data_IF_805049133129
#
_entry.id   IF_805049133129
#
_cell.length_a   1.000
_cell.length_b   1.000
_cell.length_c   1.000
_cell.angle_alpha   90.00
_cell.angle_beta   90.00
_cell.angle_gamma   90.00
#
_symmetry.space_group_name_H-M   'P 1'
#
loop_
_entity.id
_entity.type
_entity.pdbx_description
1 polymer ?
#
# COMPACT_ATOMS: atom_id res chain seq x y z
N UNK A 1 -34.71 10.69 24.91
CA UNK A 1 -33.37 10.53 23.76
C UNK A 1 -34.01 10.84 23.18
N UNK A 2 -34.74 12.07 22.62
CA UNK A 2 -35.60 12.82 21.42
C UNK A 2 -35.12 12.35 20.20
N UNK A 3 -35.89 11.65 19.05
CA UNK A 3 -35.55 11.32 18.32
C UNK A 3 -36.13 12.70 17.09
N UNK A 4 -34.68 13.25 16.76
CA UNK A 4 -35.23 13.99 15.68
C UNK A 4 -34.96 13.39 14.70
N UNK A 5 -35.70 12.80 13.99
CA UNK A 5 -36.00 12.37 12.78
C UNK A 5 -37.09 12.64 11.85
N UNK A 6 -36.94 13.24 10.56
CA UNK A 6 -37.62 13.50 9.68
C UNK A 6 -37.74 14.91 8.76
N UNK A 7 -36.48 15.63 8.87
CA UNK A 7 -35.95 16.32 7.22
C UNK A 7 -34.82 15.54 7.05
N UNK A 8 -34.88 15.22 5.50
CA UNK A 8 -33.74 14.94 4.88
C UNK A 8 -32.73 15.76 5.22
N UNK A 9 -31.36 15.36 5.00
CA UNK A 9 -30.36 16.18 5.59
C UNK A 9 -29.84 16.75 4.56
N UNK A 10 -29.89 18.29 4.51
CA UNK A 10 -29.57 18.53 3.23
C UNK A 10 -27.65 18.43 2.85
N UNK A 11 -27.87 17.37 1.54
CA UNK A 11 -26.91 16.79 1.29
C UNK A 11 -26.06 17.67 -0.03
N UNK A 12 -25.06 17.42 -0.47
CA UNK A 12 -24.19 18.28 -0.83
C UNK A 12 -23.43 17.02 -1.43
N UNK A 13 -23.47 17.41 -3.15
CA UNK A 13 -22.70 16.06 -4.40
C UNK A 13 -21.18 17.19 -4.21
N UNK A 14 -20.16 15.78 -3.43
CA UNK A 14 -19.11 15.90 -4.37
C UNK A 14 -18.50 15.13 -5.63
N UNK A 15 -18.86 15.10 -6.73
CA UNK A 15 -18.28 13.72 -7.45
C UNK A 15 -19.63 12.80 -7.92
N UNK A 16 -19.22 11.59 -7.52
CA UNK A 16 -20.09 10.39 -7.15
C UNK A 16 -20.36 10.31 -5.68
N UNK A 17 -19.91 11.17 -5.16
CA UNK A 17 -20.22 10.58 -3.35
C UNK A 17 -21.09 12.01 -2.53
N UNK A 18 -21.67 11.71 -1.78
CA UNK A 18 -22.98 12.45 -0.92
C UNK A 18 -22.37 13.09 0.39
N UNK A 19 -22.70 14.30 1.05
CA UNK A 19 -21.86 14.93 1.46
C UNK A 19 -23.29 14.99 2.65
N UNK A 20 -23.78 14.51 3.76
CA UNK A 20 -24.40 14.75 4.78
C UNK A 20 -24.07 15.53 6.16
N UNK A 21 -25.26 16.71 6.30
CA UNK A 21 -24.88 17.62 7.42
C UNK A 21 -25.64 16.87 8.39
N UNK A 22 -25.15 16.60 9.60
CA UNK A 22 -25.34 16.68 10.71
C UNK A 22 -25.17 17.04 11.69
N UNK A 23 -25.79 18.91 12.29
CA UNK A 23 -24.99 19.83 13.17
C UNK A 23 -23.63 19.82 12.93
N UNK A 24 -22.73 19.98 13.44
CA UNK A 24 -21.27 20.00 13.36
C UNK A 24 -20.30 18.95 12.97
N UNK A 25 -21.06 17.33 12.92
CA UNK A 25 -20.85 16.63 12.24
C UNK A 25 -21.47 16.52 10.64
N UNK A 26 -20.06 15.35 9.60
CA UNK A 26 -20.07 15.21 8.11
C UNK A 26 -20.33 13.84 8.15
N UNK A 27 -21.42 13.02 7.20
CA UNK A 27 -21.33 12.06 6.52
C UNK A 27 -20.84 12.33 4.87
N UNK A 28 -20.27 11.78 4.91
CA UNK A 28 -19.87 11.13 3.58
C UNK A 28 -19.98 9.88 3.14
N UNK A 29 -20.75 9.76 2.38
CA UNK A 29 -20.95 8.55 1.55
C UNK A 29 -20.69 8.73 0.49
N UNK A 30 -19.68 7.81 0.91
CA UNK A 30 -18.61 7.53 -0.78
C UNK A 30 -19.19 6.62 -1.70
N UNK A 31 -18.86 6.16 -2.86
CA UNK A 31 -18.90 5.58 -4.13
C UNK A 31 -17.79 4.32 -3.71
N UNK A 32 -16.76 5.07 -3.60
CA UNK A 32 -15.53 4.11 -3.23
C UNK A 32 -14.97 4.34 -1.81
N UNK A 33 -14.06 3.31 -1.25
CA UNK A 33 -12.96 3.51 -0.18
C UNK A 33 -11.86 4.58 -0.53
N UNK A 34 -11.81 5.09 0.70
CA UNK A 34 -10.77 6.24 0.90
C UNK A 34 -9.73 5.68 1.90
N UNK A 35 -8.59 5.17 1.44
CA UNK A 35 -7.30 4.20 2.25
C UNK A 35 -6.61 5.34 2.94
N UNK A 36 -6.62 6.73 2.56
CA UNK A 36 -5.80 7.72 2.88
C UNK A 36 -6.73 8.32 4.22
N UNK A 37 -7.85 8.07 4.29
CA UNK A 37 -8.78 8.66 5.69
C UNK A 37 -8.67 7.62 6.97
N UNK A 38 -7.37 6.20 6.76
CA UNK A 38 -7.70 5.07 8.02
C UNK A 38 -6.66 6.06 8.57
N UNK A 39 -7.30 6.29 10.12
CA UNK A 39 -6.93 6.60 11.90
C UNK A 39 -5.54 5.91 12.05
N UNK A 40 -4.51 6.60 11.72
CA UNK A 40 -3.61 5.26 12.42
C UNK A 40 -3.95 6.02 14.17
N UNK A 41 -3.19 5.18 14.70
CA UNK A 41 -3.31 5.53 16.09
C UNK A 41 -2.33 6.79 16.96
N UNK A 42 -1.42 6.83 15.98
CA UNK A 42 -0.22 7.94 16.16
C UNK A 42 -0.31 9.22 15.23
N UNK A 43 -1.37 8.88 14.31
CA UNK A 43 -1.65 10.65 13.32
C UNK A 43 -2.93 10.12 12.65
N UNK A 44 -3.86 11.11 13.05
CA UNK A 44 -5.51 11.54 12.18
C UNK A 44 -4.73 12.83 11.15
N UNK A 45 -5.34 11.90 10.19
CA UNK A 45 -5.25 13.05 8.74
C UNK A 45 -6.40 14.07 9.17
N UNK A 46 -5.83 15.27 8.97
CA UNK A 46 -6.91 16.24 8.52
C UNK A 46 -7.55 16.35 7.37
N UNK A 47 -8.82 16.06 7.60
CA UNK A 47 -9.60 16.31 6.18
C UNK A 47 -10.39 18.05 5.98
N UNK A 48 -10.17 18.55 4.94
CA UNK A 48 -10.60 20.17 4.50
C UNK A 48 -11.66 19.88 3.84
N UNK A 49 -12.68 20.31 4.00
CA UNK A 49 -13.59 20.54 3.41
C UNK A 49 -14.62 21.73 3.92
N UNK A 50 -15.37 22.57 2.79
CA UNK A 50 -15.67 23.43 2.46
C UNK A 50 -15.25 24.50 3.66
N UNK A 51 -13.66 24.93 3.42
CA UNK A 51 -12.65 25.53 4.86
C UNK A 51 -12.68 25.11 5.97
N UNK A 52 -13.28 23.72 7.01
CA UNK A 52 -13.88 23.65 7.68
C UNK A 52 -12.45 21.92 8.06
N UNK A 53 -12.52 21.70 9.31
CA UNK A 53 -11.35 20.81 9.07
C UNK A 53 -11.96 19.92 9.98
N UNK A 54 -12.15 18.76 9.55
CA UNK A 54 -12.18 17.19 10.01
C UNK A 54 -11.24 16.41 10.46
N UNK A 55 -11.68 15.27 11.38
CA UNK A 55 -11.19 13.99 11.55
C UNK A 55 -11.94 12.82 11.52
N UNK A 56 -11.66 11.54 10.87
CA UNK A 56 -12.50 10.46 10.45
C UNK A 56 -12.55 9.93 11.96
N UNK A 57 -13.79 10.16 12.69
CA UNK A 57 -14.54 9.74 13.98
C UNK A 57 -14.69 8.35 13.63
N UNK A 58 -15.47 7.58 12.62
CA UNK A 58 -15.97 6.48 12.26
C UNK A 58 -16.13 6.09 10.53
N UNK A 59 -15.72 4.93 10.76
CA UNK A 59 -16.17 4.19 9.16
C UNK A 59 -16.87 3.33 9.56
N UNK A 60 -18.01 3.02 8.48
CA UNK A 60 -19.31 2.39 8.76
C UNK A 60 -19.77 1.86 7.57
N UNK A 61 -20.51 1.04 7.42
CA UNK A 61 -20.64 0.09 6.11
C UNK A 61 -21.89 0.98 5.74
N UNK A 62 -22.37 1.31 4.49
CA UNK A 62 -23.49 1.89 3.99
C UNK A 62 -24.22 0.95 2.96
N UNK A 63 -25.38 1.47 1.92
CA UNK A 63 -26.06 0.99 1.22
C UNK A 63 -24.82 0.22 -0.17
N UNK A 64 -25.90 -0.12 -1.10
CA UNK A 64 -25.71 -1.09 -2.19
C UNK A 64 -24.65 -0.18 -3.05
N UNK A 65 -25.45 1.33 -3.28
CA UNK A 65 -24.74 2.11 -4.05
C UNK A 65 -23.48 3.21 -3.50
N UNK A 66 -23.79 3.02 -1.97
CA UNK A 66 -22.53 4.03 -1.55
C UNK A 66 -22.28 2.87 -0.15
N UNK A 67 -20.86 2.17 -0.81
CA UNK A 67 -21.32 0.73 0.29
C UNK A 67 -20.13 1.45 1.92
N UNK A 68 -19.73 2.36 2.17
CA UNK A 68 -18.78 3.26 2.70
C UNK A 68 -19.67 4.63 3.21
N UNK A 69 -19.69 4.52 4.60
CA UNK A 69 -19.80 5.50 4.89
C UNK A 69 -18.73 6.13 6.47
N UNK A 70 -18.36 7.49 6.20
CA UNK A 70 -17.27 8.40 7.03
C UNK A 70 -18.22 9.24 7.43
N UNK A 71 -18.00 8.78 9.06
CA UNK A 71 -18.09 9.85 9.72
C UNK A 71 -16.92 10.92 10.25
N UNK A 72 -17.31 12.36 9.98
CA UNK A 72 -16.35 13.38 10.28
C UNK A 72 -16.75 13.67 11.33
N UNK A 73 -16.20 14.01 12.15
CA UNK A 73 -16.04 15.43 13.17
C UNK A 73 -15.12 16.44 13.37
N UNK A 74 -15.72 17.27 14.10
CA UNK A 74 -15.25 18.70 13.94
C UNK A 74 -13.62 18.49 14.54
N UNK A 75 -12.63 18.87 13.97
CA UNK A 75 -11.37 18.98 14.36
C UNK A 75 -11.15 20.18 15.18
N UNK A 76 -10.70 18.94 16.73
CA UNK A 76 -10.93 20.03 17.59
C UNK A 76 -10.13 21.22 18.30
N UNK A 77 -10.34 22.24 18.04
CA UNK A 77 -9.49 23.82 18.55
C UNK A 77 -8.87 23.32 19.76
N UNK A 78 -8.54 22.75 20.70
CA UNK A 78 -7.40 22.84 21.62
C UNK A 78 -6.36 21.47 21.19
N UNK A 79 -6.48 20.92 20.14
CA UNK A 79 -5.38 19.74 19.11
C UNK A 79 -4.65 21.06 18.75
N UNK A 80 -3.00 21.07 20.11
CA UNK A 80 -2.00 21.64 19.61
C UNK A 80 -1.52 20.74 18.57
N UNK A 81 -1.35 19.81 18.27
CA UNK A 81 -1.28 18.83 17.23
C UNK A 81 -1.22 19.55 16.01
N UNK A 82 -0.18 19.74 14.96
CA UNK A 82 -0.44 19.86 13.78
C UNK A 82 -0.64 18.49 12.79
N UNK A 83 -1.20 18.39 12.24
CA UNK A 83 -1.83 17.19 12.12
C UNK A 83 -0.70 16.86 10.60
N UNK A 84 -0.08 16.02 10.27
CA UNK A 84 1.34 15.46 9.33
C UNK A 84 0.84 15.37 8.15
N UNK A 85 -0.48 15.03 7.95
CA UNK A 85 -1.51 15.16 6.75
C UNK A 85 -2.38 15.68 6.57
N UNK A 86 -2.89 16.70 5.61
CA UNK A 86 -3.90 17.60 5.32
C UNK A 86 -4.27 17.13 4.28
N UNK A 87 -5.39 16.46 3.91
CA UNK A 87 -6.71 16.29 2.75
C UNK A 87 -7.56 17.39 2.65
N UNK A 88 -7.51 17.44 1.28
CA UNK A 88 -8.91 18.47 0.48
C UNK A 88 -9.61 17.74 0.16
N UNK A 89 -10.35 17.68 0.51
CA UNK A 89 -12.03 16.61 0.40
C UNK A 89 -12.86 17.29 -0.63
N UNK A 90 -12.30 18.14 -2.13
CA UNK A 90 -12.85 18.47 -3.20
C UNK A 90 -13.21 17.49 -3.99
N UNK A 91 -13.98 18.21 -5.05
CA UNK A 91 -14.39 17.28 -6.85
C UNK A 91 -12.70 16.49 -7.15
N UNK A 92 -12.25 17.30 -6.98
CA UNK A 92 -10.65 17.02 -8.10
C UNK A 92 -10.10 16.12 -6.96
N UNK A 93 -9.77 15.80 -6.26
CA UNK A 93 -9.69 14.71 -5.01
C UNK A 93 -10.40 13.35 -5.21
N UNK A 94 -12.06 13.63 -5.56
CA UNK A 94 -12.66 12.08 -5.65
C UNK A 94 -12.21 11.90 -7.22
N UNK A 95 -12.21 13.05 -8.28
CA UNK A 95 -12.06 12.36 -9.55
C UNK A 95 -10.62 12.30 -9.25
N UNK A 96 -9.35 12.18 -8.59
CA UNK A 96 -8.27 11.59 -9.06
C UNK A 96 -8.30 10.58 -8.15
N UNK A 97 -9.28 9.93 -6.93
CA UNK A 97 -9.63 9.13 -6.77
C UNK A 97 -10.08 7.78 -7.05
N UNK A 98 -10.99 8.10 -8.22
CA UNK A 98 -11.82 7.15 -9.07
C UNK A 98 -10.77 7.11 -10.26
N UNK A 99 -9.96 7.91 -10.68
CA UNK A 99 -9.28 7.40 -11.38
C UNK A 99 -7.93 6.41 -11.52
N UNK A 100 -7.74 6.83 -9.94
CA UNK A 100 -6.65 5.54 -9.42
C UNK A 100 -7.51 4.39 -9.01
N UNK A 101 -8.94 4.27 -9.16
CA UNK A 101 -9.50 2.81 -9.43
C UNK A 101 -9.97 2.28 -10.49
N UNK A 102 -10.49 3.07 -11.05
CA UNK A 102 -10.39 2.98 -12.79
C UNK A 102 -8.90 2.31 -13.32
N UNK A 103 -7.69 2.90 -12.96
CA UNK A 103 -6.61 2.51 -13.49
C UNK A 103 -6.35 0.86 -12.97
N UNK A 104 -6.62 0.68 -11.38
CA UNK A 104 -6.97 -0.71 -10.93
C UNK A 104 -7.58 -1.87 -11.29
N UNK A 105 -8.55 -1.61 -12.13
CA UNK A 105 -9.43 -3.01 -12.90
C UNK A 105 -8.62 -3.59 -13.32
N UNK A 106 -8.82 -4.88 -12.69
CA UNK A 106 -8.07 -6.24 -12.90
C UNK A 106 -8.79 -6.54 -14.40
N UNK A 107 -8.22 -6.30 -15.64
CA UNK A 107 -8.70 -7.33 -16.49
C UNK A 107 -8.91 -8.80 -15.97
N UNK A 108 -10.07 -9.39 -15.56
CA UNK A 108 -9.88 -10.77 -14.59
C UNK A 108 -9.24 -12.13 -15.15
N UNK A 109 -8.53 -12.32 -16.38
CA UNK A 109 -7.76 -13.23 -16.73
C UNK A 109 -6.27 -13.22 -16.39
N UNK A 110 -5.33 -11.44 -16.32
CA UNK A 110 -4.27 -11.23 -16.40
C UNK A 110 -3.44 -11.07 -14.39
N UNK A 111 -4.73 -11.34 -13.84
CA UNK A 111 -4.26 -12.17 -12.38
C UNK A 111 -3.72 -12.78 -11.82
N UNK A 112 -4.15 -14.09 -12.39
CA UNK A 112 -3.73 -15.47 -12.62
C UNK A 112 -2.45 -15.72 -13.17
N UNK A 113 -1.73 -14.78 -13.94
CA UNK A 113 -0.69 -14.65 -14.50
C UNK A 113 0.37 -14.29 -13.15
N UNK A 114 -0.11 -13.33 -13.15
CA UNK A 114 0.75 -12.38 -11.73
C UNK A 114 0.93 -13.26 -10.50
N UNK A 115 0.46 -14.37 -10.17
CA UNK A 115 0.31 -15.26 -8.58
C UNK A 115 1.01 -16.24 -8.82
N UNK A 116 1.66 -17.15 -10.12
CA UNK A 116 2.81 -17.43 -10.15
C UNK A 116 3.84 -17.24 -10.40
N UNK A 117 3.82 -15.53 -11.19
CA UNK A 117 5.62 -15.26 -10.95
C UNK A 117 5.37 -14.07 -9.57
N UNK A 118 4.38 -14.20 -8.72
CA UNK A 118 4.61 -13.08 -7.65
C UNK A 118 6.14 -13.36 -6.76
N UNK A 119 6.33 -14.45 -6.52
CA UNK A 119 7.64 -15.34 -6.02
C UNK A 119 9.07 -14.18 -6.56
N UNK A 120 9.03 -14.15 -8.05
CA UNK A 120 10.02 -13.69 -8.78
C UNK A 120 9.89 -11.96 -8.72
N UNK A 121 8.63 -11.48 -9.07
CA UNK A 121 8.59 -10.08 -9.32
C UNK A 121 8.73 -9.07 -8.03
N UNK A 122 9.60 -9.43 -7.27
CA UNK A 122 10.12 -8.24 -6.21
C UNK A 122 11.89 -8.34 -6.41
N UNK A 123 12.23 -9.10 -7.36
CA UNK A 123 13.91 -9.03 -7.23
C UNK A 123 13.57 -7.66 -8.88
N UNK A 124 12.51 -7.67 -9.71
CA UNK A 124 12.75 -6.13 -10.77
C UNK A 124 13.34 -5.15 -10.04
N UNK A 125 13.63 -4.32 -11.03
CA UNK A 125 14.18 -2.93 -10.58
C UNK A 125 12.44 -1.94 -10.04
N UNK A 126 12.64 -0.84 -9.25
CA UNK A 126 11.63 -0.41 -8.97
C UNK A 126 11.02 0.27 -9.47
N UNK A 127 11.75 0.84 -10.96
CA UNK A 127 10.84 1.83 -12.01
C UNK A 127 9.97 0.80 -12.90
N UNK A 128 9.97 -0.81 -13.04
CA UNK A 128 9.18 -1.36 -13.41
C UNK A 128 8.16 -1.92 -12.49
N UNK A 129 8.46 -2.20 -10.82
CA UNK A 129 7.56 -2.28 -9.97
C UNK A 129 6.42 -1.32 -10.22
N UNK A 130 6.88 0.01 -9.89
CA UNK A 130 6.05 1.23 -10.40
C UNK A 130 5.57 1.34 -12.16
N UNK A 131 6.02 1.09 -12.78
CA UNK A 131 5.40 1.22 -14.26
C UNK A 131 4.99 -0.05 -14.73
N UNK A 132 5.03 -1.12 -14.19
CA UNK A 132 4.27 -2.51 -14.88
C UNK A 132 3.31 -3.01 -13.93
N UNK A 133 4.00 -3.20 -12.19
CA UNK A 133 3.09 -3.49 -11.32
C UNK A 133 1.88 -2.91 -10.95
N UNK A 134 2.28 -1.94 -10.33
CA UNK A 134 1.74 -0.86 -10.11
C UNK A 134 -0.10 -0.66 -10.56
N UNK A 135 -0.12 -0.59 -12.12
CA UNK A 135 -1.17 0.00 -12.86
C UNK A 135 -2.28 -1.81 -12.66
N UNK A 136 -1.39 -2.76 -12.33
CA UNK A 136 -2.11 -4.25 -12.43
C UNK A 136 -2.60 -4.29 -10.81
N UNK A 137 -2.77 -3.06 -10.11
CA UNK A 137 -2.94 -3.26 -8.58
C UNK A 137 -2.22 -4.24 -7.64
N UNK A 138 -1.17 -4.35 -8.28
CA UNK A 138 0.22 -5.31 -7.38
C UNK A 138 0.51 -4.69 -6.67
N UNK A 139 0.56 -4.47 -5.15
CA UNK A 139 1.57 -3.87 -4.08
C UNK A 139 2.81 -3.95 -4.06
N UNK A 140 3.21 -3.27 -4.57
CA UNK A 140 5.01 -3.40 -4.69
C UNK A 140 5.77 -3.66 -2.89
N UNK A 141 5.24 -2.91 -2.15
CA UNK A 141 5.64 -3.50 -0.58
C UNK A 141 5.47 -5.04 -0.56
N UNK A 142 4.28 -5.54 -0.61
CA UNK A 142 3.78 -7.17 -0.24
C UNK A 142 4.83 -7.79 -1.35
N UNK A 143 5.03 -7.04 -2.62
CA UNK A 143 5.67 -8.22 -3.34
C UNK A 143 7.02 -8.45 -2.92
N UNK A 144 7.59 -7.27 -2.73
CA UNK A 144 9.56 -7.44 -2.25
C UNK A 144 9.35 -8.12 -0.94
N UNK A 145 8.34 -7.75 0.19
CA UNK A 145 8.23 -8.54 1.12
C UNK A 145 8.57 -10.05 1.29
N UNK A 146 7.58 -10.50 -0.05
CA UNK A 146 7.22 -11.85 0.00
C UNK A 146 8.73 -12.56 -0.86
N UNK A 147 9.51 -11.67 -1.52
CA UNK A 147 10.45 -11.86 -2.52
C UNK A 147 12.10 -12.05 -1.10
N UNK A 148 11.60 -11.37 -0.20
CA UNK A 148 12.51 -11.52 1.09
C UNK A 148 12.56 -12.30 1.73
N UNK A 149 11.33 -13.37 1.77
CA UNK A 149 10.92 -14.30 2.33
C UNK A 149 11.31 -15.32 2.17
N UNK A 150 11.49 -15.56 0.46
CA UNK A 150 11.22 -16.56 0.03
C UNK A 150 13.21 -16.57 -0.64
N UNK A 151 13.54 -15.70 -0.99
CA UNK A 151 15.20 -15.69 -0.64
C UNK A 151 16.15 -16.14 0.67
N UNK A 152 14.87 -15.88 1.77
CA UNK A 152 15.60 -16.12 3.24
C UNK A 152 15.58 -17.58 3.03
N UNK A 153 14.33 -18.41 2.51
CA UNK A 153 14.20 -19.50 2.61
C UNK A 153 14.80 -20.43 2.10
N UNK A 154 15.49 -19.83 0.55
CA UNK A 154 16.61 -20.55 -0.36
C UNK A 154 17.95 -20.71 0.40
N UNK A 155 17.95 -19.26 1.02
CA UNK A 155 19.41 -18.99 1.82
C UNK A 155 19.44 -20.26 2.69
N UNK A 156 18.33 -19.96 3.48
CA UNK A 156 18.54 -21.27 4.61
C UNK A 156 18.61 -22.66 4.20
N UNK A 157 18.26 -23.23 2.75
CA UNK A 157 17.76 -24.18 2.24
C UNK A 157 19.25 -24.53 1.34
N UNK A 158 19.98 -23.74 1.36
CA UNK A 158 21.48 -23.67 0.40
C UNK A 158 22.34 -23.99 1.47
N UNK A 159 22.46 -23.39 2.26
CA UNK A 159 23.01 -23.60 4.00
C UNK A 159 23.22 -24.94 4.21
N UNK A 160 21.70 -25.33 4.50
CA UNK A 160 21.67 -26.98 4.76
C UNK A 160 22.15 -27.97 3.55
N UNK A 161 22.22 -27.41 2.53
CA UNK A 161 22.84 -28.17 1.45
C UNK A 161 24.39 -28.35 1.50
N UNK A 162 24.88 -27.20 1.50
CA UNK A 162 26.24 -26.86 1.55
C UNK A 162 26.64 -27.32 2.25
N UNK A 163 25.62 -27.46 3.69
CA UNK A 163 26.16 -28.21 5.15
C UNK A 163 26.29 -29.75 4.50
N UNK A 164 25.60 -30.55 4.24
CA UNK A 164 25.81 -32.01 3.44
C UNK A 164 26.46 -32.32 2.44
N UNK A 165 27.43 -31.07 1.87
CA UNK A 165 28.58 -31.15 0.66
C UNK A 165 27.97 -30.93 -0.23
N UNK A 166 26.39 -30.74 -0.72
CA UNK A 166 26.07 -30.83 -2.29
C UNK A 166 24.84 -29.25 -1.84
N UNK A 167 25.16 -28.30 -2.99
CA UNK A 167 24.92 -26.78 -3.54
C UNK A 167 23.41 -27.43 -3.76
N UNK A 168 22.34 -26.36 -4.13
CA UNK A 168 20.89 -26.70 -5.08
C UNK A 168 21.69 -26.11 -6.25
N UNK A 169 22.16 -25.26 -6.33
CA UNK A 169 22.97 -25.30 -8.06
C UNK A 169 24.14 -26.08 -8.55
N UNK A 170 24.80 -27.31 -7.63
CA UNK A 170 25.90 -27.77 -7.95
C UNK A 170 24.98 -29.19 -8.44
N UNK A 171 24.03 -29.46 -7.91
CA UNK A 171 22.75 -30.43 -8.04
C UNK A 171 22.29 -30.55 -9.68
N UNK A 172 21.86 -29.15 -9.56
CA UNK A 172 20.67 -29.31 -10.46
C UNK A 172 21.83 -28.83 -11.81
N UNK A 173 23.05 -28.46 -11.86
CA UNK A 173 23.73 -27.46 -13.05
C UNK A 173 25.14 -28.13 -13.13
N UNK A 174 25.27 -28.88 -12.15
CA UNK A 174 27.17 -29.83 -12.13
C UNK A 174 28.03 -29.02 -11.48
N UNK A 175 29.34 -29.35 -11.44
CA UNK A 175 30.28 -28.52 -10.54
C UNK A 175 30.14 -26.98 -10.78
N UNK A 176 29.30 -26.20 -10.43
CA UNK A 176 29.11 -25.08 -10.21
C UNK A 176 29.22 -24.58 -8.83
N UNK A 177 29.92 -24.81 -7.77
CA UNK A 177 29.84 -24.45 -6.60
C UNK A 177 30.04 -23.11 -6.38
N UNK A 178 30.90 -22.17 -6.92
CA UNK A 178 30.69 -20.92 -7.11
C UNK A 178 29.31 -20.35 -6.99
N UNK A 179 28.32 -21.07 -7.74
CA UNK A 179 27.27 -20.28 -7.15
C UNK A 179 26.66 -19.87 -6.03
N UNK A 180 26.52 -21.51 -5.22
CA UNK A 180 26.12 -21.94 -4.10
C UNK A 180 27.10 -20.85 -3.34
N UNK A 181 28.41 -20.55 -3.25
CA UNK A 181 28.98 -19.76 -2.40
C UNK A 181 28.37 -18.53 -2.45
N UNK A 182 28.19 -17.66 -4.02
CA UNK A 182 27.81 -16.50 -4.30
C UNK A 182 26.19 -16.29 -3.62
N UNK A 183 25.32 -17.34 -3.76
CA UNK A 183 24.27 -16.88 -3.16
C UNK A 183 23.95 -17.32 -1.85
N UNK A 184 24.73 -18.03 -1.42
CA UNK A 184 24.86 -17.70 0.41
C UNK A 184 25.43 -16.21 1.12
N UNK A 185 26.20 -15.46 0.27
CA UNK A 185 26.89 -14.45 1.23
C UNK A 185 26.11 -13.26 0.02
N UNK A 186 25.23 -13.27 -1.45
CA UNK A 186 24.40 -12.46 -2.06
C UNK A 186 22.99 -12.04 -1.56
N UNK A 187 22.37 -13.29 -1.40
CA UNK A 187 20.83 -13.34 -0.98
C UNK A 187 21.09 -12.59 0.15
N UNK A 188 21.65 -12.94 1.59
CA UNK A 188 21.24 -12.37 2.64
C UNK A 188 21.40 -11.09 2.57
N UNK A 189 22.54 -10.29 1.80
CA UNK A 189 22.78 -9.23 2.61
C UNK A 189 21.69 -8.28 1.52
N UNK A 190 21.48 -8.48 -0.10
CA UNK A 190 20.50 -7.98 -0.71
C UNK A 190 19.28 -8.21 0.10
N UNK A 191 18.91 -9.04 0.54
CA UNK A 191 17.23 -9.08 1.12
C UNK A 191 17.29 -8.03 2.72
N UNK A 192 18.45 -8.13 3.39
CA UNK A 192 18.59 -7.51 4.34
C UNK A 192 18.55 -6.15 4.06
N UNK A 193 19.13 -5.42 3.10
CA UNK A 193 18.94 -4.35 2.60
C UNK A 193 17.47 -3.50 2.40
N UNK A 194 16.79 -5.02 1.27
CA UNK A 194 15.50 -4.43 0.97
C UNK A 194 14.17 -4.27 2.23
N UNK A 195 14.59 -5.27 2.79
CA UNK A 195 14.00 -5.39 4.00
C UNK A 195 14.35 -4.07 5.25
N UNK A 196 15.30 -3.58 5.15
CA UNK A 196 15.57 -2.35 5.83
C UNK A 196 14.87 -1.00 4.64
N UNK A 197 14.69 -1.38 3.85
CA UNK A 197 13.64 -0.13 3.26
C UNK A 197 12.36 -0.02 3.11
N UNK A 198 12.10 -1.73 3.42
CA UNK A 198 10.22 -2.12 3.63
C UNK A 198 10.25 -1.50 4.92
N UNK A 199 10.80 -1.42 6.26
CA UNK A 199 10.50 -1.13 7.33
C UNK A 199 10.77 0.44 7.37
N UNK A 200 11.49 0.81 6.85
CA UNK A 200 11.65 2.83 6.52
C UNK A 200 10.05 3.17 5.50
N UNK A 201 9.34 2.16 4.93
CA UNK A 201 8.55 2.53 4.21
C UNK A 201 8.56 3.08 2.63
N UNK A 202 9.62 2.33 2.29
CA UNK A 202 10.09 3.26 1.10
C UNK A 202 8.66 3.12 0.22
N UNK A 203 8.72 3.65 -0.91
CA UNK A 203 7.13 3.52 -1.55
C UNK A 203 7.69 2.53 -2.54
N UNK A 204 8.44 2.35 -3.03
CA UNK A 204 9.03 1.18 -3.83
C UNK A 204 10.37 0.80 -3.58
N UNK A 205 10.77 0.10 -2.73
CA UNK A 205 11.82 -1.28 -2.40
C UNK A 205 12.69 -1.08 -4.13
N UNK A 206 13.86 -1.05 -3.59
CA UNK A 206 15.10 -1.53 -4.46
C UNK A 206 14.67 -3.00 -4.79
N UNK A 207 15.22 -3.08 -6.15
CA UNK A 207 15.19 -4.63 -6.93
C UNK A 207 16.35 -5.14 -6.52
N UNK A 208 16.81 -6.55 -7.37
CA UNK A 208 18.15 -7.30 -6.54
C UNK A 208 18.83 -6.55 -7.10
N UNK A 209 19.88 -6.32 -5.93
CA UNK A 209 21.12 -5.36 -6.39
C UNK A 209 20.86 -3.64 -7.18
N UNK A 210 20.19 -3.48 -6.97
CA UNK A 210 19.88 -1.91 -7.87
C UNK A 210 20.09 -1.11 -6.79
N UNK A 211 20.01 -1.16 -5.56
CA UNK A 211 20.81 -0.38 -4.09
C UNK A 211 21.99 -0.75 -4.25
N UNK A 212 22.91 -1.65 -4.87
CA UNK A 212 24.05 -1.24 -5.05
C UNK A 212 24.65 0.13 -5.44
N UNK A 213 24.82 0.07 -7.11
CA UNK A 213 25.23 1.62 -7.50
C UNK A 213 24.97 2.92 -6.67
N UNK A 214 23.30 3.00 -5.90
CA UNK A 214 23.11 3.57 -5.19
C UNK A 214 24.30 4.07 -4.31
N UNK A 215 24.63 3.06 -3.26
CA UNK A 215 25.49 2.97 -2.33
C UNK A 215 27.14 3.36 -2.86
N UNK A 216 27.39 2.93 -3.96
CA UNK A 216 29.05 3.38 -4.75
C UNK A 216 29.42 4.75 -4.75
N UNK A 217 28.14 5.39 -4.61
CA UNK A 217 28.11 6.77 -5.47
C UNK A 217 27.82 7.66 -3.95
N UNK A 218 27.89 7.42 -3.38
CA UNK A 218 27.70 8.08 -1.79
C UNK A 218 29.04 8.03 -0.59
#
# INVERSE_FOLDING_TARGET
MPESQNRPPSGVEVGPDVVLYFGEKIVVCAAKEMPEWESRESSRPAIEFEDHRYYLSRKLRGDEDRPTRYELAPWPAFASARPKVVIVYDEDYVALRDGAFKKIKPTGGQQTVWRFAYPLLGFFPASFKESVLEPHGINPLRVSLITCLCAYVFFVAELICLFFSFGIFQKFFGPLIWLDYLAVVALPFDSAVRFYQILNRERYPDGFFEWLPKFLRR
#
